data_IF_223894795150
#
_entry.id   IF_223894795150
#
_cell.length_a   1.000
_cell.length_b   1.000
_cell.length_c   1.000
_cell.angle_alpha   90.00
_cell.angle_beta   90.00
_cell.angle_gamma   90.00
#
_symmetry.space_group_name_H-M   'P 1'
#
loop_
_entity.id
_entity.type
_entity.pdbx_description
1 polymer ?
#
# COMPACT_ATOMS: atom_id res chain seq x y z
N UNK A 1 -0.23 -14.96 38.24
CA UNK A 1 -1.24 -14.09 38.81
C UNK A 1 -2.09 -14.15 38.04
N UNK A 2 -3.52 -13.96 39.05
CA UNK A 2 -5.20 -14.38 38.17
C UNK A 2 -5.22 -12.67 37.79
N UNK A 3 -6.04 -13.37 36.22
CA UNK A 3 -6.59 -12.05 35.90
C UNK A 3 -7.80 -11.39 35.88
N UNK A 4 -8.12 -10.65 36.66
CA UNK A 4 -9.11 -10.52 37.23
C UNK A 4 -9.55 -9.16 36.71
N UNK A 5 -8.88 -8.48 35.89
CA UNK A 5 -9.32 -7.39 34.93
C UNK A 5 -9.96 -7.16 33.54
N UNK A 6 -11.21 -7.86 33.64
CA UNK A 6 -11.69 -8.48 32.19
C UNK A 6 -12.42 -6.36 31.60
N UNK A 7 -11.80 -6.48 30.43
CA UNK A 7 -12.50 -5.41 29.52
C UNK A 7 -13.22 -5.92 28.28
N UNK A 8 -14.22 -5.41 27.88
CA UNK A 8 -15.22 -5.47 27.06
C UNK A 8 -15.41 -3.92 25.99
N UNK A 9 -14.54 -4.28 24.91
CA UNK A 9 -15.25 -3.18 23.77
C UNK A 9 -15.82 -3.44 22.84
N UNK A 10 -16.60 -2.55 22.73
CA UNK A 10 -17.78 -3.01 21.32
C UNK A 10 -17.78 -1.59 20.99
N UNK A 11 -17.42 -1.76 19.44
CA UNK A 11 -17.28 -0.57 18.31
C UNK A 11 -18.28 -1.30 17.59
N UNK A 12 -19.17 0.06 17.58
CA UNK A 12 -20.58 -0.11 16.41
C UNK A 12 -20.67 0.75 14.91
N UNK A 13 -21.30 0.07 14.32
CA UNK A 13 -21.37 0.79 13.01
C UNK A 13 -22.73 1.22 12.48
N UNK A 14 -22.54 2.00 11.44
CA UNK A 14 -23.54 2.25 10.32
C UNK A 14 -24.07 1.23 9.88
N UNK A 15 -23.61 -0.02 10.02
CA UNK A 15 -23.80 -0.61 8.75
C UNK A 15 -25.31 -1.59 9.68
N UNK A 16 -26.18 -2.12 8.67
CA UNK A 16 -27.12 -3.39 9.02
C UNK A 16 -27.00 -4.46 8.86
N UNK A 17 -25.76 -4.85 8.19
CA UNK A 17 -25.27 -6.04 8.01
C UNK A 17 -25.26 -6.93 9.01
N UNK A 18 -25.16 -8.32 9.44
CA UNK A 18 -24.79 -8.69 10.71
C UNK A 18 -23.57 -9.92 9.85
N UNK A 19 -23.07 -10.11 8.87
CA UNK A 19 -22.31 -11.18 8.41
C UNK A 19 -20.86 -11.17 9.58
N UNK A 20 -20.29 -12.13 9.48
CA UNK A 20 -19.58 -12.34 10.14
C UNK A 20 -17.71 -12.54 9.08
N UNK A 21 -17.10 -11.65 9.81
CA UNK A 21 -16.04 -11.33 9.10
C UNK A 21 -14.77 -11.83 9.52
N UNK A 22 -14.96 -12.21 11.07
CA UNK A 22 -13.74 -12.49 12.08
C UNK A 22 -14.09 -12.60 13.58
N UNK A 23 -13.78 -14.39 13.61
CA UNK A 23 -13.99 -14.89 15.06
C UNK A 23 -12.62 -15.49 15.35
N UNK A 24 -12.05 -15.20 16.67
CA UNK A 24 -10.62 -15.83 16.60
C UNK A 24 -10.17 -15.03 18.19
N UNK A 25 -8.74 -16.22 18.37
CA UNK A 25 -8.06 -15.39 19.46
C UNK A 25 -6.82 -14.88 19.09
N UNK A 26 -6.56 -13.75 19.22
CA UNK A 26 -5.58 -12.99 18.76
C UNK A 26 -4.19 -12.64 19.80
N UNK A 27 -3.08 -12.48 19.27
CA UNK A 27 -2.18 -12.10 20.94
C UNK A 27 -2.10 -10.86 20.53
N UNK A 28 -1.82 -10.28 21.84
CA UNK A 28 -1.39 -8.89 22.02
C UNK A 28 0.10 -8.98 22.14
N UNK A 29 0.38 -6.86 22.30
CA UNK A 29 1.94 -6.69 22.37
C UNK A 29 2.27 -7.35 24.12
N UNK A 30 3.60 -7.81 24.41
CA UNK A 30 4.42 -8.03 25.26
C UNK A 30 3.61 -9.11 25.82
N UNK A 31 2.69 -9.87 25.26
CA UNK A 31 2.02 -11.18 26.16
C UNK A 31 2.85 -12.18 24.81
N UNK A 32 3.51 -13.23 25.71
CA UNK A 32 4.08 -14.59 24.80
C UNK A 32 3.37 -15.31 25.11
N UNK A 33 1.95 -15.90 25.84
CA UNK A 33 1.14 -17.00 25.57
C UNK A 33 -0.50 -16.52 25.72
N UNK A 34 -0.90 -15.18 25.59
CA UNK A 34 -1.80 -14.62 26.38
C UNK A 34 -2.55 -13.73 24.95
N UNK A 35 -3.85 -14.07 24.54
CA UNK A 35 -4.69 -13.48 23.71
C UNK A 35 -6.11 -13.09 24.33
N UNK A 36 -6.63 -12.22 23.31
CA UNK A 36 -7.48 -11.59 23.42
C UNK A 36 -8.59 -12.34 22.48
N UNK A 37 -9.82 -12.11 22.73
CA UNK A 37 -11.20 -13.06 22.02
C UNK A 37 -11.59 -11.80 21.27
N UNK A 38 -11.37 -11.81 20.17
CA UNK A 38 -11.78 -10.73 19.02
C UNK A 38 -13.44 -11.46 17.97
N UNK A 39 -14.14 -10.86 17.74
CA UNK A 39 -15.27 -10.83 16.98
C UNK A 39 -15.68 -9.67 16.49
N UNK A 40 -15.68 -10.01 14.46
CA UNK A 40 -15.86 -8.84 13.98
C UNK A 40 -17.11 -8.91 13.00
N UNK A 41 -17.94 -8.17 12.81
CA UNK A 41 -18.92 -8.57 11.96
C UNK A 41 -19.16 -7.03 11.21
N UNK A 42 -20.19 -7.16 10.18
CA UNK A 42 -20.25 -5.94 9.43
C UNK A 42 -21.07 -4.95 10.43
N UNK A 43 -21.87 -4.70 11.52
CA UNK A 43 -22.52 -4.05 12.45
C UNK A 43 -21.16 -3.46 13.50
N UNK A 44 -20.83 -4.47 13.75
CA UNK A 44 -19.82 -4.44 14.95
C UNK A 44 -18.57 -4.99 14.81
N UNK A 45 -17.62 -4.30 16.12
CA UNK A 45 -16.23 -5.13 16.30
C UNK A 45 -16.54 -5.27 18.00
N UNK A 46 -16.42 -6.55 18.52
CA UNK A 46 -16.39 -6.52 19.88
C UNK A 46 -14.94 -7.64 20.78
N UNK A 47 -14.09 -6.77 21.38
CA UNK A 47 -12.69 -7.25 21.82
C UNK A 47 -12.89 -7.50 23.32
N UNK A 48 -12.33 -8.44 23.87
CA UNK A 48 -12.55 -9.12 24.80
C UNK A 48 -11.51 -9.67 25.78
N UNK A 49 -10.57 -8.47 26.56
CA UNK A 49 -9.51 -9.18 26.85
C UNK A 49 -9.39 -8.47 28.33
N UNK A 50 -8.39 -9.58 28.71
CA UNK A 50 -7.99 -9.57 30.13
C UNK A 50 -6.67 -9.75 30.83
N UNK A 51 -6.67 -8.63 31.34
CA UNK A 51 -5.19 -7.99 31.72
C UNK A 51 -4.77 -8.35 33.62
N UNK A 52 -3.59 -8.54 33.57
CA UNK A 52 -2.98 -8.39 35.25
C UNK A 52 -3.36 -7.53 36.11
N UNK A 53 -3.20 -6.18 35.47
CA UNK A 53 -3.21 -5.39 36.44
C UNK A 53 -4.89 -4.03 35.70
N UNK A 54 -5.03 -3.38 36.51
CA UNK A 54 -6.54 -2.28 35.96
C UNK A 54 -5.80 -1.46 35.12
N UNK A 55 -6.08 -0.86 33.88
CA UNK A 55 -5.96 0.01 32.69
C UNK A 55 -6.52 0.99 32.96
N UNK A 56 -7.04 2.47 32.84
CA UNK A 56 -7.05 3.46 33.09
C UNK A 56 -8.21 4.11 31.66
N UNK A 57 -9.53 3.50 31.97
CA UNK A 57 -10.90 3.29 30.83
C UNK A 57 -10.63 4.95 30.13
N UNK A 58 -9.75 6.06 30.65
CA UNK A 58 -10.31 6.79 29.76
C UNK A 58 -9.22 7.09 28.42
N UNK A 59 -7.59 6.63 29.21
CA UNK A 59 -6.46 6.65 28.31
C UNK A 59 -6.43 5.84 27.52
N UNK A 60 -7.50 5.09 27.19
CA UNK A 60 -7.16 3.88 25.86
C UNK A 60 -7.60 4.12 24.88
N UNK A 61 -7.77 5.56 24.49
CA UNK A 61 -8.05 6.04 22.81
C UNK A 61 -6.44 7.10 22.82
N UNK A 62 -5.68 7.22 24.00
CA UNK A 62 -4.91 8.35 23.89
C UNK A 62 -3.65 8.01 24.19
N UNK A 63 -2.94 6.39 24.66
CA UNK A 63 -2.31 5.62 24.98
C UNK A 63 -1.78 4.92 23.31
N UNK A 64 -1.08 4.90 22.77
CA UNK A 64 -0.57 4.00 20.88
C UNK A 64 0.31 2.85 21.69
N UNK A 65 0.70 3.12 22.87
CA UNK A 65 1.72 2.13 23.53
C UNK A 65 0.77 1.16 24.03
N UNK A 66 -0.42 1.31 24.60
CA UNK A 66 -1.50 0.41 25.28
C UNK A 66 -1.90 -0.59 24.06
N UNK A 67 -1.54 -1.86 24.85
CA UNK A 67 -2.16 -3.12 23.87
C UNK A 67 -3.56 -3.68 23.48
N UNK A 68 -4.75 -2.65 24.14
CA UNK A 68 -5.91 -2.42 24.42
C UNK A 68 -5.85 -1.57 22.92
N UNK A 69 -5.27 -0.40 22.57
CA UNK A 69 -5.12 0.41 21.80
C UNK A 69 -4.95 -0.42 20.09
N UNK A 70 -4.00 -0.49 20.69
CA UNK A 70 -3.17 -1.78 19.39
C UNK A 70 -4.17 -2.79 18.61
N UNK A 71 -5.39 -3.90 19.91
CA UNK A 71 -6.00 -4.50 19.35
C UNK A 71 -7.20 -3.41 18.42
N UNK A 72 -7.70 -1.92 19.44
CA UNK A 72 -8.63 -1.41 18.28
C UNK A 72 -8.12 -1.21 17.27
N UNK A 73 -6.82 -0.33 16.79
CA UNK A 73 -6.37 -0.20 15.69
C UNK A 73 -6.50 -1.73 14.56
N UNK A 74 -6.23 -2.95 15.24
CA UNK A 74 -6.00 -3.94 14.52
C UNK A 74 -7.12 -4.48 14.09
N UNK A 75 -8.27 -4.63 14.84
CA UNK A 75 -9.50 -4.36 14.15
C UNK A 75 -10.05 -3.90 13.55
N UNK A 76 -9.75 -2.11 13.51
CA UNK A 76 -10.53 -1.68 12.60
C UNK A 76 -9.93 -1.94 11.34
N UNK A 77 -8.38 -1.64 11.09
CA UNK A 77 -8.02 -1.66 10.13
C UNK A 77 -8.51 -3.32 9.13
N UNK A 78 -8.46 -4.44 9.65
CA UNK A 78 -9.28 -5.57 9.28
C UNK A 78 -10.32 -5.26 8.71
N UNK A 79 -11.37 -4.58 9.66
CA UNK A 79 -12.85 -4.37 9.20
C UNK A 79 -12.87 -3.51 8.01
N UNK A 80 -12.08 -2.45 7.81
CA UNK A 80 -12.29 -1.30 6.56
C UNK A 80 -11.94 -2.56 5.34
N UNK A 81 -11.00 -3.38 5.37
CA UNK A 81 -10.07 -3.85 4.49
C UNK A 81 -11.43 -5.38 4.48
N UNK A 82 -12.07 -5.75 5.32
CA UNK A 82 -12.67 -6.66 4.69
C UNK A 82 -14.27 -6.29 4.27
N UNK A 83 -14.82 -5.73 4.95
CA UNK A 83 -15.82 -4.46 4.07
C UNK A 83 -16.08 -3.80 3.21
N UNK A 84 -14.89 -3.07 2.66
CA UNK A 84 -14.08 -2.54 1.61
C UNK A 84 -15.82 -1.30 1.17
N UNK A 85 -16.67 -0.87 2.55
CA UNK A 85 -17.08 0.40 2.71
C UNK A 85 -17.10 1.29 3.83
N UNK A 86 -17.39 2.76 3.67
CA UNK A 86 -16.76 3.57 4.72
C UNK A 86 -18.22 3.78 5.59
N UNK A 87 -18.19 2.28 6.21
CA UNK A 87 -19.20 2.60 7.37
C UNK A 87 -18.56 3.25 8.72
N UNK A 88 -19.35 4.18 9.26
CA UNK A 88 -19.27 5.21 10.07
C UNK A 88 -19.38 4.47 11.71
N UNK A 89 -18.48 5.18 12.49
CA UNK A 89 -18.76 4.48 13.90
C UNK A 89 -19.66 5.30 14.59
N UNK A 90 -20.90 4.60 14.97
CA UNK A 90 -22.05 5.58 15.50
C UNK A 90 -21.55 5.35 16.87
N UNK A 91 -21.05 4.44 17.96
CA UNK A 91 -20.94 3.64 19.08
C UNK A 91 -19.50 3.08 19.41
N UNK A 92 -18.84 3.72 20.79
CA UNK A 92 -17.55 2.87 20.90
C UNK A 92 -18.42 2.54 22.65
N UNK A 93 -18.40 1.52 23.48
CA UNK A 93 -18.18 1.12 24.53
C UNK A 93 -17.41 0.49 24.77
N UNK A 94 -16.83 0.94 26.06
CA UNK A 94 -15.67 -0.21 27.11
C UNK A 94 -16.22 -0.20 28.12
N UNK A 95 -16.62 -1.25 28.96
CA UNK A 95 -16.86 -1.85 30.18
C UNK A 95 -15.63 -2.57 30.96
N UNK A 96 -15.58 -2.15 32.16
CA UNK A 96 -14.39 -2.63 32.69
C UNK A 96 -14.95 -3.74 33.98
N UNK A 97 -14.93 -5.14 34.24
CA UNK A 97 -15.43 -5.96 34.62
C UNK A 97 -14.17 -6.22 35.91
N UNK A 98 -14.48 -6.22 37.00
CA UNK A 98 -13.76 -7.04 37.99
C UNK A 98 -14.82 -8.03 38.94
N UNK A 99 -14.24 -9.14 39.33
CA UNK A 99 -14.66 -10.57 39.74
C UNK A 99 -16.17 -9.98 38.92
N UNK A 100 -16.33 -10.64 38.11
CA UNK A 100 -18.04 -10.68 37.63
C UNK A 100 -18.71 -9.70 37.41
N UNK A 101 -18.65 -8.33 37.91
CA UNK A 101 -19.28 -7.29 38.34
C UNK A 101 -19.11 -6.15 37.60
N UNK A 102 -19.28 -5.47 36.39
CA UNK A 102 -19.22 -4.31 35.76
C UNK A 102 -18.70 -2.77 36.97
N UNK A 103 -17.23 -2.63 37.04
CA UNK A 103 -17.11 -2.19 37.67
C UNK A 103 -17.23 -0.30 37.54
N UNK A 104 -16.67 -0.19 36.02
CA UNK A 104 -16.82 0.98 35.38
C UNK A 104 -17.50 1.31 33.87
N UNK A 105 -17.78 1.51 33.05
CA UNK A 105 -17.73 2.50 31.59
C UNK A 105 -17.58 3.64 31.03
N UNK A 106 -17.06 3.33 30.28
CA UNK A 106 -17.42 4.62 29.05
C UNK A 106 -17.93 4.12 27.72
N UNK A 107 -18.71 5.58 27.50
CA UNK A 107 -19.18 5.49 25.94
C UNK A 107 -18.72 6.68 25.56
N UNK A 108 -18.27 6.59 24.20
CA UNK A 108 -18.29 7.47 23.14
C UNK A 108 -19.13 7.42 21.95
N UNK A 109 -19.75 9.22 21.93
CA UNK A 109 -20.44 8.62 20.98
C UNK A 109 -20.01 9.37 19.87
N UNK A 110 -20.59 9.11 18.47
CA UNK A 110 -20.95 9.47 17.38
C UNK A 110 -19.49 10.81 17.10
N UNK A 111 -20.26 12.19 17.67
CA UNK A 111 -19.83 13.01 17.58
C UNK A 111 -18.41 13.62 18.26
N UNK A 112 -18.09 12.68 19.35
CA UNK A 112 -17.09 12.70 19.64
C UNK A 112 -15.66 11.69 18.93
N UNK A 113 -16.25 11.13 17.71
CA UNK A 113 -15.38 10.02 17.53
C UNK A 113 -14.64 10.73 16.20
N UNK A 114 -13.53 10.90 16.65
CA UNK A 114 -12.53 11.35 15.45
C UNK A 114 -12.10 9.81 14.35
N UNK A 115 -13.08 9.51 13.45
CA UNK A 115 -12.89 8.67 12.48
C UNK A 115 -12.01 8.74 11.63
N UNK A 116 -11.23 8.13 10.95
CA UNK A 116 -10.63 8.12 9.28
C UNK A 116 -11.16 8.30 8.16
N UNK A 117 -12.05 7.72 8.50
CA UNK A 117 -13.05 7.22 7.35
C UNK A 117 -14.57 8.10 7.44
N UNK A 118 -14.57 8.73 6.17
CA UNK A 118 -15.82 9.75 5.74
C UNK A 118 -16.62 8.98 5.03
N UNK A 119 -18.10 9.32 5.17
CA UNK A 119 -18.96 8.28 4.27
C UNK A 119 -19.29 8.24 3.23
N UNK A 120 -18.06 9.33 2.46
CA UNK A 120 -18.13 9.53 1.04
C UNK A 120 -17.10 9.00 0.02
N UNK A 121 -15.95 8.20 1.26
CA UNK A 121 -15.02 7.30 0.66
C UNK A 121 -15.18 6.36 -0.42
N UNK A 122 -14.64 5.91 -1.15
CA UNK A 122 -14.99 5.03 -1.78
C UNK A 122 -13.67 3.52 -1.46
N UNK A 123 -14.19 2.73 -0.59
CA UNK A 123 -12.91 1.55 0.07
C UNK A 123 -13.72 -0.22 -0.60
N UNK A 124 -13.96 0.09 -1.72
CA UNK A 124 -14.84 -0.74 -2.69
C UNK A 124 -13.38 -2.27 -3.47
N UNK A 125 -12.34 -1.43 -3.68
CA UNK A 125 -11.61 -1.70 -4.40
C UNK A 125 -10.53 -2.96 -2.87
N UNK A 126 -10.45 -2.49 -1.88
CA UNK A 126 -10.02 -3.72 -0.75
C UNK A 126 -10.44 -4.94 -0.44
N UNK A 127 -11.93 -4.69 -1.14
CA UNK A 127 -12.52 -6.20 -1.22
C UNK A 127 -12.02 -7.41 -1.86
N UNK A 128 -11.01 -6.80 -2.86
CA UNK A 128 -10.36 -7.49 -3.71
C UNK A 128 -8.89 -8.27 -2.44
N UNK A 129 -8.78 -7.67 -1.04
CA UNK A 129 -8.00 -8.22 -0.20
C UNK A 129 -8.16 -9.74 0.43
N UNK A 130 -7.56 -10.93 0.02
CA UNK A 130 -7.99 -12.10 0.79
C UNK A 130 -8.38 -11.99 2.81
N UNK A 131 -9.22 -12.56 3.24
CA UNK A 131 -9.39 -12.68 4.25
C UNK A 131 -8.61 -12.92 5.03
N UNK A 132 -8.24 -14.21 4.74
CA UNK A 132 -7.18 -14.73 5.38
C UNK A 132 -5.94 -14.19 5.25
N UNK A 133 -5.08 -13.84 4.44
CA UNK A 133 -4.22 -13.34 4.14
C UNK A 133 -4.03 -11.67 4.90
N UNK A 134 -5.39 -10.90 5.64
CA UNK A 134 -5.44 -10.26 6.17
C UNK A 134 -5.01 -9.89 7.80
N UNK A 135 -5.23 -11.78 7.93
CA UNK A 135 -4.82 -12.41 9.77
C UNK A 135 -3.73 -11.65 9.69
N UNK A 136 -2.54 -11.86 8.87
CA UNK A 136 -1.12 -11.37 9.49
C UNK A 136 -0.97 -10.30 10.34
N UNK A 137 -1.72 -9.31 10.61
CA UNK A 137 -2.08 -7.90 11.06
C UNK A 137 -2.09 -8.14 12.70
N UNK A 138 -2.64 -9.67 13.09
CA UNK A 138 -2.91 -9.59 14.35
C UNK A 138 -1.74 -10.33 14.69
N UNK A 139 -0.66 -10.45 14.24
CA UNK A 139 0.72 -11.00 14.61
C UNK A 139 1.66 -10.38 15.60
N UNK A 140 1.95 -10.77 16.45
CA UNK A 140 2.95 -9.76 16.87
C UNK A 140 4.41 -9.83 17.25
N UNK A 141 4.81 -10.05 15.76
CA UNK A 141 6.14 -9.91 14.72
C UNK A 141 6.10 -9.14 14.16
N UNK A 142 7.71 -9.18 13.45
CA UNK A 142 8.15 -7.56 12.86
C UNK A 142 6.89 -7.57 11.29
N UNK A 143 6.69 -8.76 10.92
CA UNK A 143 6.01 -9.02 9.54
C UNK A 143 4.50 -8.53 10.15
N UNK A 144 4.02 -8.73 11.08
CA UNK A 144 2.88 -8.29 11.24
C UNK A 144 2.33 -6.76 11.69
N UNK A 145 3.39 -6.40 12.46
CA UNK A 145 3.88 -4.64 12.47
C UNK A 145 3.96 -4.27 11.02
N UNK A 146 4.69 -4.90 10.18
CA UNK A 146 4.57 -3.91 8.92
C UNK A 146 3.73 -4.50 7.99
N UNK A 147 2.66 -5.26 7.93
CA UNK A 147 1.70 -5.33 7.54
C UNK A 147 0.79 -4.32 8.07
N UNK A 148 0.32 -4.32 8.90
CA UNK A 148 -0.45 -3.06 10.13
C UNK A 148 -0.23 -1.48 9.33
N UNK A 149 1.31 -1.36 9.53
CA UNK A 149 1.11 0.10 9.08
C UNK A 149 0.93 0.06 7.58
N UNK A 150 1.29 -0.97 6.86
CA UNK A 150 0.96 -1.07 5.52
C UNK A 150 -0.63 -0.72 4.90
N UNK A 151 -1.50 -1.89 5.89
CA UNK A 151 -2.65 -1.28 5.53
C UNK A 151 -3.42 -0.52 6.26
N UNK A 152 -2.61 0.58 7.40
CA UNK A 152 -3.23 1.47 7.85
C UNK A 152 -3.38 2.85 6.90
N UNK A 153 -1.84 2.96 6.34
CA UNK A 153 -1.62 3.47 5.21
C UNK A 153 -2.29 3.53 4.23
N UNK A 154 -2.50 2.15 3.50
CA UNK A 154 -3.66 1.89 2.44
C UNK A 154 -5.02 2.58 2.53
N UNK A 155 -5.41 1.93 3.32
CA UNK A 155 -7.13 2.42 4.41
C UNK A 155 -6.64 3.90 3.80
N UNK A 156 -6.29 4.80 4.68
CA UNK A 156 -6.27 5.88 4.75
C UNK A 156 -5.79 6.80 3.52
N UNK A 157 -5.05 6.04 2.15
CA UNK A 157 -4.88 6.71 0.97
C UNK A 157 -5.73 6.12 0.24
N UNK A 158 -7.41 5.89 0.45
CA UNK A 158 -8.61 6.12 0.01
C UNK A 158 -9.75 7.39 0.49
N UNK A 159 -9.36 7.51 1.46
CA UNK A 159 -9.27 8.89 2.73
C UNK A 159 -8.88 10.47 2.25
N UNK A 160 -7.80 10.16 1.03
CA UNK A 160 -6.99 11.50 0.99
C UNK A 160 -7.91 12.00 -0.49
N UNK A 161 -8.26 13.52 0.23
CA UNK A 161 -8.59 14.79 -0.59
C UNK A 161 -7.71 14.96 -1.96
N UNK A 162 -6.65 14.90 -1.65
CA UNK A 162 -5.23 14.79 -2.03
C UNK A 162 -4.87 13.80 -3.30
N UNK A 163 -5.06 13.79 -4.61
CA UNK A 163 -4.62 12.58 -5.31
C UNK A 163 -2.79 12.14 -4.62
N UNK A 164 -2.19 13.34 -4.68
CA UNK A 164 -0.77 13.65 -4.42
C UNK A 164 -0.42 12.57 -3.28
N UNK A 165 -1.45 12.77 -1.79
CA UNK A 165 -1.51 12.70 -0.31
C UNK A 165 -2.17 11.43 -0.47
N UNK A 166 -2.91 10.92 -1.15
CA UNK A 166 -3.27 9.35 -2.06
C UNK A 166 -2.12 8.93 -2.36
N UNK A 167 -1.47 8.72 -3.52
CA UNK A 167 -0.46 8.31 -3.67
C UNK A 167 0.80 8.07 -3.10
N UNK A 168 1.19 9.28 -2.05
CA UNK A 168 2.03 9.26 -0.96
C UNK A 168 1.57 8.48 0.21
N UNK A 169 0.08 8.14 0.80
CA UNK A 169 -0.13 7.28 1.63
C UNK A 169 0.17 6.03 0.88
N UNK A 170 -0.18 5.50 -0.57
CA UNK A 170 0.06 4.35 -0.91
C UNK A 170 1.29 4.03 -1.35
N UNK A 171 2.41 5.11 -1.22
CA UNK A 171 3.73 4.74 -1.66
C UNK A 171 4.44 4.38 -0.15
N UNK A 172 3.85 5.24 0.91
CA UNK A 172 4.29 5.03 2.69
C UNK A 172 3.72 2.96 2.60
N UNK A 173 2.70 2.77 2.43
CA UNK A 173 1.80 1.52 2.26
C UNK A 173 2.80 0.29 1.72
N UNK A 174 3.42 0.80 0.39
CA UNK A 174 4.38 -0.19 -0.53
C UNK A 174 5.47 -0.05 0.56
N UNK A 175 6.10 1.03 0.73
CA UNK A 175 7.56 0.47 1.60
C UNK A 175 7.49 -0.19 2.98
N UNK A 176 6.32 -0.21 3.65
CA UNK A 176 6.41 -0.76 4.78
C UNK A 176 6.31 -2.51 3.98
N UNK A 177 5.54 -2.88 2.87
CA UNK A 177 5.74 -4.19 2.59
C UNK A 177 7.01 -4.39 2.20
N UNK A 178 7.40 -3.83 1.05
CA UNK A 178 8.57 -4.48 1.02
C UNK A 178 9.98 -4.56 1.05
N UNK A 179 10.30 -3.58 2.47
CA UNK A 179 10.75 -3.51 3.48
C UNK A 179 10.96 -4.82 4.07
N UNK A 180 10.02 -5.35 4.50
CA UNK A 180 9.71 -6.19 5.21
C UNK A 180 10.07 -7.72 4.89
N UNK A 181 9.41 -7.93 3.03
CA UNK A 181 9.45 -8.93 2.47
C UNK A 181 11.10 -8.76 1.81
N UNK A 182 11.50 -8.03 1.52
CA UNK A 182 12.84 -8.04 0.70
C UNK A 182 13.89 -8.33 1.79
N UNK A 183 13.60 -7.44 2.88
CA UNK A 183 15.15 -8.01 4.52
C UNK A 183 16.20 -7.50 3.92
N UNK A 184 16.09 -6.07 2.40
CA UNK A 184 17.63 -5.15 1.94
C UNK A 184 18.19 -4.20 2.61
N UNK A 185 19.13 -3.75 2.67
CA UNK A 185 19.81 -3.07 3.44
C UNK A 185 19.48 -1.33 3.10
N UNK A 186 19.34 -0.88 1.81
CA UNK A 186 18.85 -0.05 1.18
C UNK A 186 17.91 -0.16 -0.35
N UNK A 187 17.49 1.25 -0.24
CA UNK A 187 16.29 1.21 -1.06
C UNK A 187 16.38 1.03 -2.73
N UNK A 188 17.41 1.27 -3.21
CA UNK A 188 17.94 0.40 -4.56
C UNK A 188 17.64 -1.41 -4.28
N UNK A 189 18.23 -1.84 -3.57
CA UNK A 189 18.50 -3.46 -3.28
C UNK A 189 17.18 -4.01 -3.31
N UNK A 190 16.12 -2.94 -2.53
CA UNK A 190 14.89 -3.71 -2.03
C UNK A 190 14.12 -3.49 -3.81
N UNK A 191 14.05 -1.94 -4.68
CA UNK A 191 13.22 -2.05 -5.70
C UNK A 191 14.11 -3.58 -6.95
N UNK A 192 15.72 -3.65 -6.40
CA UNK A 192 15.89 -4.73 -7.78
C UNK A 192 15.20 -6.29 -6.77
N UNK A 193 14.76 -6.27 -5.46
CA UNK A 193 14.36 -7.53 -4.93
C UNK A 193 13.08 -7.59 -5.70
N UNK A 194 12.26 -6.60 -5.41
CA UNK A 194 10.96 -6.46 -5.82
C UNK A 194 10.10 -6.71 -7.51
N UNK A 195 11.24 -5.80 -8.87
CA UNK A 195 11.77 -6.36 -9.74
C UNK A 195 11.61 -7.70 -10.14
N UNK A 196 12.72 -8.61 -9.37
CA UNK A 196 13.05 -10.12 -9.60
C UNK A 196 12.01 -10.91 -8.95
N UNK A 197 11.09 -10.53 -8.22
CA UNK A 197 10.28 -11.63 -7.49
C UNK A 197 9.01 -11.10 -8.39
N UNK A 198 8.52 -9.74 -9.34
CA UNK A 198 7.65 -9.84 -10.42
C UNK A 198 8.10 -10.55 -11.50
N UNK A 199 9.37 -10.83 -11.74
CA UNK A 199 9.53 -11.55 -13.09
C UNK A 199 9.07 -12.97 -12.78
N UNK A 200 9.70 -13.23 -11.46
CA UNK A 200 9.93 -14.61 -11.39
C UNK A 200 8.87 -15.44 -11.13
N UNK A 201 7.46 -14.66 -10.27
CA UNK A 201 6.90 -15.06 -9.74
C UNK A 201 5.48 -14.42 -10.54
N UNK A 202 5.52 -14.18 -11.71
CA UNK A 202 3.95 -13.42 -12.12
C UNK A 202 2.72 -14.20 -11.62
N UNK A 203 2.43 -15.56 -11.48
CA UNK A 203 1.25 -15.69 -10.71
C UNK A 203 0.60 -15.06 -9.58
N UNK A 204 1.55 -14.35 -8.92
CA UNK A 204 1.36 -13.75 -7.66
C UNK A 204 0.87 -12.30 -8.00
N UNK A 205 0.60 -11.85 -9.29
CA UNK A 205 0.97 -10.42 -9.38
C UNK A 205 -0.93 -10.20 -10.67
N UNK A 206 -1.99 -11.22 -10.07
CA UNK A 206 -2.94 -11.10 -10.99
C UNK A 206 -4.24 -10.18 -11.34
N UNK A 207 -4.03 -9.31 -10.25
CA UNK A 207 -4.98 -7.96 -10.33
C UNK A 207 -4.39 -6.41 -11.13
N UNK A 208 -3.03 -6.80 -10.92
CA UNK A 208 -1.81 -5.81 -11.81
C UNK A 208 -1.74 -6.48 -12.74
N UNK A 209 -1.95 -7.64 -13.30
CA UNK A 209 -1.29 -7.80 -14.66
C UNK A 209 -2.44 -7.89 -15.56
N UNK A 210 -3.83 -8.28 -15.13
CA UNK A 210 -5.16 -8.04 -15.98
C UNK A 210 -4.95 -6.80 -16.01
N UNK A 211 -4.39 -5.75 -15.31
CA UNK A 211 -4.52 -3.90 -16.10
C UNK A 211 -3.76 -3.58 -17.23
N UNK A 212 -2.36 -3.94 -16.70
CA UNK A 212 -1.24 -3.75 -17.12
C UNK A 212 -1.43 -4.51 -18.93
N UNK A 213 -2.01 -5.76 -18.82
CA UNK A 213 -2.04 -6.50 -20.16
C UNK A 213 -2.55 -5.25 -21.33
N UNK A 214 -3.54 -4.75 -20.92
CA UNK A 214 -4.61 -3.92 -21.53
C UNK A 214 -3.67 -2.48 -22.24
N UNK A 215 -2.72 -2.29 -21.34
CA UNK A 215 -2.03 -1.00 -22.04
C UNK A 215 -1.57 -1.29 -22.99
N UNK A 216 -1.08 -0.34 -23.90
CA UNK A 216 -0.39 -0.09 -25.13
C UNK A 216 0.59 1.07 -24.98
N UNK A 217 1.64 0.84 -25.81
CA UNK A 217 2.69 1.99 -25.52
C UNK A 217 2.28 3.69 -25.82
N UNK A 218 1.36 3.91 -26.73
CA UNK A 218 0.70 5.22 -26.79
C UNK A 218 0.12 5.33 -25.79
N UNK A 219 -1.11 4.74 -25.10
CA UNK A 219 -2.00 5.10 -23.99
C UNK A 219 -1.18 4.98 -22.47
N UNK A 220 0.55 4.48 -22.73
CA UNK A 220 1.41 4.72 -21.53
C UNK A 220 2.28 5.84 -21.58
N UNK A 221 2.35 6.60 -22.91
CA UNK A 221 2.74 7.93 -23.20
C UNK A 221 1.87 9.14 -22.85
N UNK A 222 0.86 8.68 -23.41
CA UNK A 222 0.06 10.08 -22.96
C UNK A 222 0.33 10.33 -21.73
N UNK A 223 0.05 9.18 -21.02
CA UNK A 223 -0.50 9.54 -19.55
C UNK A 223 1.26 9.59 -18.13
N UNK A 224 2.52 9.66 -19.35
CA UNK A 224 3.70 9.41 -18.41
C UNK A 224 4.66 11.02 -19.03
N UNK A 225 4.95 11.49 -18.18
CA UNK A 225 6.67 12.41 -18.70
C UNK A 225 7.73 11.58 -18.81
N UNK A 226 7.42 10.70 -19.66
CA UNK A 226 9.07 9.76 -19.95
C UNK A 226 10.36 10.70 -20.47
N UNK A 227 10.32 11.43 -21.36
CA UNK A 227 11.17 12.50 -21.50
C UNK A 227 12.26 13.28 -20.14
N UNK A 228 11.26 13.68 -19.16
CA UNK A 228 11.41 14.15 -18.14
C UNK A 228 12.36 12.77 -17.19
N UNK A 229 11.79 11.91 -17.21
CA UNK A 229 12.40 11.04 -16.49
C UNK A 229 13.64 10.63 -16.66
N UNK A 230 14.17 10.33 -18.23
CA UNK A 230 15.00 9.90 -19.09
C UNK A 230 16.10 11.12 -18.74
N UNK A 231 15.58 12.30 -18.70
CA UNK A 231 16.62 13.48 -18.00
C UNK A 231 17.20 13.38 -16.62
N UNK A 232 16.10 12.89 -15.97
CA UNK A 232 16.18 13.15 -14.58
C UNK A 232 17.14 11.93 -13.88
N UNK A 233 17.12 10.81 -13.98
CA UNK A 233 17.62 9.38 -13.98
C UNK A 233 19.30 9.13 -14.63
N UNK A 234 18.73 9.70 -16.35
CA UNK A 234 20.30 9.36 -16.98
C UNK A 234 20.79 11.01 -17.49
N UNK A 235 21.35 12.03 -16.35
CA UNK A 235 21.27 13.30 -16.49
C UNK A 235 22.99 13.59 -17.80
N UNK A 236 23.98 12.61 -17.55
CA UNK A 236 25.25 13.20 -17.77
C UNK A 236 25.59 11.11 -18.68
N UNK A 237 26.64 12.13 -19.58
CA UNK A 237 27.31 11.11 -20.30
C UNK A 237 28.16 10.15 -19.25
N UNK A 238 28.40 10.31 -17.83
CA UNK A 238 28.50 9.17 -16.96
C UNK A 238 27.47 8.04 -16.65
N UNK A 239 26.41 8.76 -16.70
CA UNK A 239 25.07 7.95 -16.45
C UNK A 239 24.83 6.85 -18.11
N UNK A 240 25.21 6.93 -19.40
CA UNK A 240 24.63 6.27 -20.20
C UNK A 240 24.89 4.75 -20.46
N UNK A 241 25.93 4.46 -19.78
CA UNK A 241 25.79 2.61 -19.43
C UNK A 241 24.58 2.60 -18.44
N UNK A 242 24.35 3.08 -17.40
CA UNK A 242 22.84 2.89 -16.79
C UNK A 242 21.57 3.31 -17.70
N UNK A 243 21.93 4.05 -18.15
CA UNK A 243 20.56 3.96 -19.13
C UNK A 243 20.63 2.86 -20.53
N UNK A 244 21.94 2.71 -20.92
CA UNK A 244 21.93 1.36 -21.82
C UNK A 244 21.26 0.04 -21.13
N UNK A 245 21.67 -0.20 -19.73
CA UNK A 245 21.58 -1.00 -18.74
C UNK A 245 19.66 -1.31 -18.54
N UNK A 246 19.38 0.02 -18.25
CA UNK A 246 17.66 0.17 -18.48
C UNK A 246 16.75 -0.11 -19.17
N UNK A 247 17.75 0.35 -20.50
CA UNK A 247 16.73 -0.12 -21.93
C UNK A 247 16.57 -1.81 -22.09
N UNK A 248 18.04 -2.17 -22.04
CA UNK A 248 18.16 -3.80 -22.22
C UNK A 248 17.47 -4.62 -20.85
N UNK A 249 17.10 -4.28 -19.94
CA UNK A 249 16.51 -4.93 -18.98
C UNK A 249 15.48 -5.42 -19.21
N UNK A 250 15.06 -4.77 -20.13
CA UNK A 250 13.42 -4.56 -19.95
C UNK A 250 13.13 -5.13 -22.10
N UNK A 251 12.16 -6.44 -21.71
CA UNK A 251 11.87 -7.46 -23.21
C UNK A 251 10.74 -7.02 -23.09
N UNK A 252 9.51 -6.15 -22.80
CA UNK A 252 8.40 -5.44 -23.03
C UNK A 252 8.17 -4.45 -24.46
N UNK A 253 7.42 -5.04 -25.64
CA UNK A 253 7.73 -4.52 -27.34
C UNK A 253 7.14 -3.24 -26.58
N UNK A 254 6.35 -2.78 -25.79
CA UNK A 254 5.56 -1.26 -25.44
C UNK A 254 6.93 -0.38 -24.67
N UNK A 255 6.97 -1.14 -23.75
CA UNK A 255 8.53 -0.46 -23.48
C UNK A 255 9.71 0.17 -24.08
N UNK A 256 10.09 -1.24 -25.42
CA UNK A 256 10.62 -0.88 -26.29
C UNK A 256 9.98 0.16 -27.42
N UNK A 257 8.96 0.49 -28.20
CA UNK A 257 8.05 1.22 -28.65
C UNK A 257 8.40 2.86 -27.93
N UNK A 258 8.25 2.67 -26.77
CA UNK A 258 8.27 3.89 -25.75
C UNK A 258 9.70 4.59 -25.58
N UNK A 259 10.69 3.49 -25.94
CA UNK A 259 12.44 3.72 -25.65
C UNK A 259 12.90 4.42 -27.15
N UNK A 260 12.17 3.48 -27.98
CA UNK A 260 12.48 3.98 -29.54
C UNK A 260 12.19 5.55 -30.00
N UNK A 261 10.55 5.57 -29.40
CA UNK A 261 10.40 6.99 -29.72
C UNK A 261 10.73 8.08 -29.15
N UNK A 262 11.71 7.70 -28.06
CA UNK A 262 12.94 8.84 -27.21
C UNK A 262 14.01 8.48 -26.97
N UNK A 263 14.48 8.07 -28.08
CA UNK A 263 16.28 7.47 -27.90
C UNK A 263 16.71 8.70 -28.43
N UNK A 264 16.29 9.72 -29.30
CA UNK A 264 16.78 10.99 -29.94
C UNK A 264 16.64 12.11 -28.40
N UNK A 265 16.47 11.72 -27.09
CA UNK A 265 17.21 12.39 -26.07
C UNK A 265 18.18 11.91 -25.67
N UNK A 266 18.81 10.87 -25.75
CA UNK A 266 20.03 10.57 -25.05
C UNK A 266 21.23 10.24 -26.59
N UNK A 267 20.23 10.00 -27.43
CA UNK A 267 21.06 9.30 -28.57
C UNK A 267 22.70 9.80 -29.02
N UNK A 268 22.69 10.93 -28.45
CA UNK A 268 24.41 11.45 -28.68
C UNK A 268 25.40 10.97 -27.74
N UNK A 269 24.90 10.52 -26.60
CA UNK A 269 25.38 9.83 -25.16
C UNK A 269 25.80 8.60 -25.76
N UNK A 270 24.89 7.79 -26.41
CA UNK A 270 24.28 6.35 -26.63
C UNK A 270 25.85 6.71 -27.75
N UNK A 271 26.15 7.11 -28.63
CA UNK A 271 26.73 6.94 -30.01
C UNK A 271 28.45 7.45 -29.37
N UNK A 272 28.74 8.48 -28.46
CA UNK A 272 30.01 8.64 -28.01
C UNK A 272 30.53 7.60 -27.17
N UNK A 273 29.37 7.10 -26.44
CA UNK A 273 30.33 5.68 -25.88
C UNK A 273 30.26 3.91 -26.72
N UNK A 274 30.14 4.64 -27.99
CA UNK A 274 29.70 2.93 -28.94
C UNK A 274 28.56 2.54 -28.41
N UNK A 275 27.31 2.76 -27.48
CA UNK A 275 26.31 1.35 -27.16
C UNK A 275 24.90 1.74 -28.00
N UNK A 276 25.07 2.54 -29.13
CA UNK A 276 24.07 2.95 -29.66
C UNK A 276 22.80 1.71 -30.21
N UNK A 277 24.14 0.99 -31.05
CA UNK A 277 23.66 0.03 -32.05
C UNK A 277 23.35 -1.45 -31.42
N UNK A 278 23.77 -1.72 -30.03
CA UNK A 278 23.37 -2.66 -29.03
C UNK A 278 21.55 -2.27 -28.45
N UNK A 279 21.87 -0.80 -28.11
CA UNK A 279 20.56 -0.19 -28.01
C UNK A 279 19.35 -0.56 -28.66
N UNK A 280 19.40 0.19 -30.29
CA UNK A 280 18.97 -0.26 -31.06
C UNK A 280 17.80 -1.55 -31.93
N UNK A 281 19.48 -2.23 -31.61
CA UNK A 281 19.20 -3.99 -31.71
C UNK A 281 18.19 -4.44 -30.76
N UNK A 282 18.30 -4.22 -30.04
CA UNK A 282 17.13 -4.67 -28.69
C UNK A 282 16.10 -4.05 -28.98
N UNK A 283 16.05 -2.59 -29.21
CA UNK A 283 14.82 -2.25 -29.48
C UNK A 283 13.69 -2.65 -30.62
N UNK A 284 14.43 -2.54 -31.33
CA UNK A 284 13.88 -3.33 -32.87
C UNK A 284 13.86 -4.82 -32.69
N UNK A 285 14.15 -5.31 -32.08
CA UNK A 285 13.96 -7.30 -31.61
C UNK A 285 12.92 -7.70 -31.11
N UNK A 286 12.90 -6.40 -29.79
CA UNK A 286 11.29 -6.58 -28.92
C UNK A 286 10.08 -6.49 -29.60
N UNK A 287 10.41 -4.77 -30.36
CA UNK A 287 9.08 -4.43 -31.37
C UNK A 287 8.69 -5.71 -32.35
N UNK A 288 9.41 -6.18 -32.98
CA UNK A 288 9.35 -7.07 -34.70
C UNK A 288 8.54 -8.33 -34.08
N UNK A 289 9.32 -8.81 -32.67
CA UNK A 289 8.81 -9.73 -32.26
C UNK A 289 7.08 -9.59 -31.40
N UNK A 290 6.95 -8.38 -31.00
CA UNK A 290 6.09 -7.59 -30.58
C UNK A 290 5.63 -9.16 -28.91
N UNK A 291 7.11 -8.91 -28.22
CA UNK A 291 7.76 -9.82 -27.06
C UNK A 291 6.54 -9.15 -25.78
N UNK A 292 6.03 -9.63 -25.30
CA UNK A 292 4.73 -9.37 -24.28
C UNK A 292 5.15 -9.66 -22.95
N UNK A 293 6.14 -8.82 -22.52
CA UNK A 293 6.34 -9.01 -20.70
C UNK A 293 5.57 -8.12 -19.89
N UNK A 294 4.74 -8.37 -19.05
CA UNK A 294 3.73 -7.85 -18.30
C UNK A 294 4.52 -7.42 -16.65
N UNK A 295 5.22 -8.34 -16.55
CA UNK A 295 6.21 -7.98 -15.70
C UNK A 295 7.20 -7.13 -15.90
N UNK A 296 8.30 -7.01 -16.69
CA UNK A 296 8.98 -6.00 -16.64
C UNK A 296 8.63 -4.87 -17.09
N UNK A 297 6.87 -4.39 -17.69
CA UNK A 297 6.41 -3.58 -17.98
C UNK A 297 5.97 -3.09 -16.85
N UNK A 298 5.00 -3.83 -15.70
CA UNK A 298 4.51 -3.71 -14.20
C UNK A 298 6.20 -3.33 -13.38
N UNK A 299 7.27 -3.85 -13.45
CA UNK A 299 8.49 -3.28 -12.96
C UNK A 299 8.66 -1.77 -13.26
N UNK A 300 8.84 -1.57 -14.70
CA UNK A 300 9.20 -0.49 -14.95
C UNK A 300 8.36 0.79 -14.26
N UNK A 301 6.97 0.45 -14.49
CA UNK A 301 5.87 1.49 -14.40
C UNK A 301 5.61 1.54 -12.57
N UNK A 302 5.94 0.53 -12.32
CA UNK A 302 5.17 0.82 -10.72
C UNK A 302 6.22 0.79 -9.48
N UNK A 303 7.43 0.31 -10.43
CA UNK A 303 8.84 0.32 -9.24
C UNK A 303 9.69 1.92 -9.62
N UNK A 304 10.08 1.56 -10.92
CA UNK A 304 11.16 2.63 -11.32
C UNK A 304 10.52 3.62 -11.87
N UNK A 305 9.54 3.98 -12.43
CA UNK A 305 8.97 5.15 -12.66
C UNK A 305 8.31 6.08 -11.77
N UNK A 306 7.54 5.23 -10.87
CA UNK A 306 6.74 6.28 -9.88
C UNK A 306 7.54 6.29 -8.68
N UNK A 307 8.70 5.51 -8.76
CA UNK A 307 9.66 6.06 -7.27
C UNK A 307 10.54 7.70 -8.30
N UNK A 308 10.62 7.72 -9.38
CA UNK A 308 10.80 9.11 -10.09
C UNK A 308 9.73 9.99 -9.41
N UNK A 309 8.61 9.59 -10.03
CA UNK A 309 7.21 10.60 -9.91
C UNK A 309 7.41 10.69 -8.45
N UNK A 310 7.39 9.99 -7.58
CA UNK A 310 7.46 10.51 -5.81
C UNK A 310 8.56 11.37 -5.44
N UNK A 311 9.57 10.85 -6.14
CA UNK A 311 10.90 12.30 -5.47
C UNK A 311 10.91 13.38 -6.17
N UNK A 312 9.83 13.49 -7.20
CA UNK A 312 9.58 14.55 -7.96
C UNK A 312 8.62 16.03 -7.45
N UNK A 313 7.45 14.63 -7.10
CA UNK A 313 6.15 15.34 -6.57
C UNK A 313 5.56 15.24 -5.18
N UNK A 314 6.45 14.54 -4.45
CA UNK A 314 6.51 14.40 -2.59
C UNK A 314 7.39 14.60 -2.27
N UNK A 315 8.41 15.10 -2.46
CA UNK A 315 9.74 15.43 -2.27
C UNK A 315 10.34 16.84 -2.47
N UNK A 316 10.67 17.56 -1.58
CA UNK A 316 10.74 19.21 -1.61
C UNK A 316 11.81 19.75 -2.65
N UNK A 317 11.41 19.17 -4.09
CA UNK A 317 12.21 19.44 -5.29
C UNK A 317 11.21 20.73 -5.90
N UNK A 318 9.93 20.79 -5.12
CA UNK A 318 8.88 21.26 -5.70
C UNK A 318 8.10 21.82 -4.56
N UNK A 319 7.52 23.00 -4.89
CA UNK A 319 6.53 23.54 -3.91
C UNK A 319 5.33 22.61 -3.70
N UNK A 320 4.42 22.70 -2.38
CA UNK A 320 3.58 21.54 -1.88
C UNK A 320 2.78 21.93 -2.71
N UNK A 321 2.12 20.64 -3.28
CA UNK A 321 1.24 20.55 -4.45
C UNK A 321 -0.40 20.98 -3.92
N UNK A 322 -0.64 21.25 -2.45
CA UNK A 322 -1.71 21.62 -2.39
C UNK A 322 -1.64 22.92 -2.54
N UNK A 323 -0.47 24.20 -3.26
CA UNK A 323 -0.53 25.29 -2.87
C UNK A 323 -0.70 25.90 -4.90
N UNK A 324 -1.76 24.72 -5.28
CA UNK A 324 -1.67 24.60 -6.75
C UNK A 324 -2.84 25.78 -7.59
N UNK A 325 -2.58 26.82 -8.31
CA UNK A 325 -3.68 27.61 -8.58
C UNK A 325 -4.67 26.78 -9.61
N UNK A 326 -4.56 26.04 -10.36
CA UNK A 326 -5.30 25.16 -11.46
C UNK A 326 -5.18 23.49 -11.05
N UNK A 327 -6.11 22.99 -11.46
CA UNK A 327 -6.51 21.44 -11.23
C UNK A 327 -6.69 20.69 -12.35
N UNK A 328 -6.33 19.40 -12.55
CA UNK A 328 -6.36 18.64 -13.37
C UNK A 328 -5.15 18.75 -14.31
N UNK A 329 -4.11 19.49 -13.61
CA UNK A 329 -2.78 19.08 -14.38
C UNK A 329 -2.62 18.01 -15.10
N UNK A 330 -1.83 17.83 -16.40
CA UNK A 330 -0.35 16.71 -16.66
C UNK A 330 -0.20 15.93 -16.09
N UNK A 331 0.51 16.61 -14.14
CA UNK A 331 0.84 15.66 -13.12
C UNK A 331 0.14 15.10 -12.42
N UNK A 332 -1.00 15.79 -12.02
CA UNK A 332 -2.42 14.86 -11.53
C UNK A 332 -2.50 14.04 -12.11
N UNK A 333 -2.92 14.18 -13.29
CA UNK A 333 -3.67 13.09 -14.06
C UNK A 333 -2.20 11.71 -14.08
N UNK A 334 -1.20 11.83 -14.30
CA UNK A 334 -0.32 10.78 -14.48
C UNK A 334 -0.26 10.08 -12.85
N UNK A 335 -0.23 11.11 -11.89
CA UNK A 335 -0.50 10.36 -10.16
C UNK A 335 -1.81 9.60 -10.06
N UNK A 336 -2.54 10.15 -10.84
CA UNK A 336 -4.26 9.48 -10.60
C UNK A 336 -3.99 7.85 -10.98
N UNK A 337 -3.59 8.14 -12.07
CA UNK A 337 -3.34 6.75 -13.03
C UNK A 337 -2.35 6.09 -12.39
N UNK A 338 -0.83 6.56 -11.94
CA UNK A 338 -0.86 5.60 -11.12
C UNK A 338 -0.68 5.17 -9.65
N UNK A 339 -1.04 6.00 -9.40
CA UNK A 339 -1.92 5.55 -7.75
C UNK A 339 -2.73 4.21 -8.31
N UNK A 340 -3.99 4.29 -9.21
CA UNK A 340 -4.59 3.25 -9.49
C UNK A 340 -4.10 1.99 -9.72
N UNK A 341 -2.55 1.89 -10.27
CA UNK A 341 -1.89 0.72 -10.65
C UNK A 341 -1.10 0.08 -9.40
N UNK A 342 -0.99 1.17 -8.48
CA UNK A 342 -0.27 0.97 -7.18
C UNK A 342 -0.90 0.59 -6.46
N UNK A 343 -2.21 0.51 -6.32
CA UNK A 343 -3.99 0.01 -5.26
C UNK A 343 -3.79 -1.63 -5.81
N UNK A 344 -3.59 -2.39 -6.92
CA UNK A 344 -3.92 -3.57 -7.30
C UNK A 344 -1.98 -4.06 -7.20
N UNK A 345 -0.83 -3.38 -6.99
CA UNK A 345 -0.04 -3.82 -6.97
C UNK A 345 0.02 -4.47 -5.10
N UNK A 346 -0.66 -3.33 -4.33
CA UNK A 346 -0.68 -3.52 -2.94
C UNK A 346 -1.52 -4.49 -3.10
N UNK A 347 -2.28 -4.84 -3.22
CA UNK A 347 -3.49 -6.07 -3.33
C UNK A 347 -2.88 -7.12 -3.04
N UNK A 348 -2.27 -7.17 -4.25
CA UNK A 348 -1.74 -8.47 -4.98
C UNK A 348 -0.40 -8.69 -3.98
N UNK A 349 0.43 -8.12 -3.64
CA UNK A 349 1.42 -7.94 -2.18
C UNK A 349 0.71 -8.23 -1.44
N UNK A 350 -0.43 -8.49 -0.54
CA UNK A 350 -0.63 -8.12 0.73
C UNK A 350 -1.25 -9.89 0.29
N UNK A 351 -1.94 -9.99 -1.07
CA UNK A 351 -2.63 -11.61 -0.45
C UNK A 351 -1.50 -12.04 -1.19
N UNK A 352 -0.44 -12.17 -1.87
CA UNK A 352 0.90 -13.55 -2.13
C UNK A 352 1.70 -13.16 -0.73
N UNK A 353 1.45 -12.68 0.98
CA UNK A 353 2.54 -12.48 1.56
C UNK A 353 2.73 -14.07 2.24
N UNK A 354 1.96 -14.93 1.68
CA UNK A 354 2.42 -16.10 2.76
C UNK A 354 3.38 -17.09 1.66
N UNK A 355 3.61 -16.22 0.25
CA UNK A 355 5.24 -16.88 -0.42
C UNK A 355 6.53 -16.14 -0.50
N UNK A 356 6.54 -15.26 0.43
CA UNK A 356 7.81 -14.27 0.38
C UNK A 356 8.66 -15.07 1.41
#
# INVERSE_FOLDING_TARGET
MARKHRYVITIEFSSEEKNSLFVGKVPYPFSKSYKDELTITDDKIEIVADRSNKVDIKGIFDNHNSALYTQIIKSLVYYYCCVGKANKITNIQTNYIYDTVIKDKLVVKSNDINQIVESDDDLSLLKKLEANELEVIFEESPKGHSYLIALTHLVKSFCSESPYDSFERKWKSFNALYRQVSNEDNEFKRQVFVRNHLINHPELYPLTFDVVSKLTATGIREKVRWVKFIHNNFATLKQTENFKNFIIANEDHRLAEINQSTLTVREKFLKDKGLYNDVEAHLNHHIENKTLNNSHLTATLCIKYMYFVRNKSVHAEKVDSSFRLTSNTKEEVEVKWLSSLLDLLLIDLVNAHSNF
#
